data_IF_128290690588
#
_entry.id   IF_128290690588
#
_cell.length_a   1.000
_cell.length_b   1.000
_cell.length_c   1.000
_cell.angle_alpha   90.00
_cell.angle_beta   90.00
_cell.angle_gamma   90.00
#
_symmetry.space_group_name_H-M   'P 1'
#
loop_
_entity.id
_entity.type
_entity.pdbx_description
1 polymer ?
#
# COMPACT_ATOMS: atom_id res chain seq x y z
N UNK A 1 0.60 -0.63 -0.79
CA UNK A 1 1.45 0.40 -0.41
C UNK A 1 2.36 -0.43 0.35
N UNK A 2 2.82 -0.90 1.26
CA UNK A 2 3.60 -1.44 1.69
C UNK A 2 5.13 -2.00 0.93
N UNK A 3 4.69 -3.27 -0.09
CA UNK A 3 5.54 -3.47 -1.44
C UNK A 3 5.83 -2.31 -2.15
N UNK A 4 5.21 -1.71 -2.61
CA UNK A 4 5.03 -0.55 -3.41
C UNK A 4 6.38 0.01 -3.19
N UNK A 5 6.02 0.40 -1.50
CA UNK A 5 7.34 1.38 -1.01
C UNK A 5 8.10 0.77 -1.06
N UNK A 6 8.65 -0.33 -0.78
CA UNK A 6 9.89 -1.41 -0.99
C UNK A 6 10.44 -1.02 -2.01
N UNK A 7 9.63 -1.73 -2.87
CA UNK A 7 10.48 -1.80 -4.27
C UNK A 7 10.69 -0.44 -4.96
N UNK A 8 9.55 0.51 -5.08
CA UNK A 8 9.75 1.56 -5.83
C UNK A 8 9.95 2.84 -5.09
N UNK A 9 10.00 2.45 -3.69
CA UNK A 9 10.29 4.09 -2.57
C UNK A 9 9.53 4.74 -2.31
N UNK A 10 9.15 5.30 -1.32
CA UNK A 10 8.12 6.00 -0.72
C UNK A 10 7.36 7.47 -1.30
N UNK A 11 7.94 7.51 -2.03
CA UNK A 11 7.27 8.45 -3.32
C UNK A 11 6.37 7.68 -4.23
N UNK A 12 6.11 6.24 -4.19
CA UNK A 12 4.67 5.26 -4.81
C UNK A 12 3.76 5.27 -4.08
N UNK A 13 3.06 6.46 -3.67
CA UNK A 13 1.84 7.35 -3.20
C UNK A 13 0.84 7.02 -4.48
N UNK A 14 -0.43 6.38 -3.46
CA UNK A 14 -1.60 5.69 -3.98
C UNK A 14 -2.18 7.08 -4.23
N UNK A 15 -2.58 7.40 -5.95
CA UNK A 15 -3.93 8.22 -6.84
C UNK A 15 -5.07 7.99 -6.75
N UNK A 16 -5.24 6.54 -6.87
CA UNK A 16 -6.71 6.16 -7.24
C UNK A 16 -6.69 4.77 -6.98
N UNK A 17 -8.20 4.16 -7.03
CA UNK A 17 -8.26 2.92 -6.74
C UNK A 17 -10.00 2.41 -7.25
N UNK A 18 -9.92 1.43 -7.81
CA UNK A 18 -11.12 0.95 -8.52
C UNK A 18 -11.35 -0.61 -7.91
N UNK A 19 -12.18 -0.92 -7.06
CA UNK A 19 -12.65 -2.32 -6.93
C UNK A 19 -13.74 -2.94 -7.29
N UNK A 20 -14.21 -3.42 -8.20
CA UNK A 20 -15.44 -4.25 -8.65
C UNK A 20 -14.87 -5.83 -8.52
N UNK A 21 -16.17 -6.89 -8.83
CA UNK A 21 -16.39 -7.81 -8.67
C UNK A 21 -15.06 -8.86 -9.18
N UNK A 22 -14.54 -8.54 -10.43
CA UNK A 22 -14.06 -9.21 -11.26
C UNK A 22 -12.67 -8.19 -11.35
N UNK A 23 -12.24 -7.12 -11.04
CA UNK A 23 -11.48 -6.88 -11.57
C UNK A 23 -11.05 -5.45 -10.35
N UNK A 24 -9.31 -5.31 -10.08
CA UNK A 24 -8.97 -4.50 -9.30
C UNK A 24 -7.97 -3.90 -9.74
N UNK A 25 -7.80 -2.41 -9.79
CA UNK A 25 -7.46 -1.09 -10.22
C UNK A 25 -6.94 -0.43 -9.21
N UNK A 26 -5.39 -0.50 -9.32
CA UNK A 26 -4.88 0.52 -8.25
C UNK A 26 -3.50 1.55 -8.69
N UNK A 27 -3.81 3.13 -8.65
CA UNK A 27 -3.63 3.86 -9.39
C UNK A 27 -2.13 4.65 -8.14
N UNK A 28 -1.26 4.69 -8.89
CA UNK A 28 -0.20 5.44 -8.07
C UNK A 28 1.00 5.86 -8.33
N UNK A 29 2.05 6.91 -8.10
CA UNK A 29 2.80 8.42 -8.33
C UNK A 29 4.01 7.20 -8.64
N UNK A 30 4.70 7.54 -9.72
CA UNK A 30 6.08 6.89 -9.91
C UNK A 30 6.12 7.58 -11.23
N UNK A 31 7.80 7.73 -11.74
CA UNK A 31 8.08 8.62 -12.23
C UNK A 31 8.49 8.22 -13.93
N UNK A 32 8.91 6.62 -13.69
CA UNK A 32 9.06 5.65 -14.90
C UNK A 32 7.76 4.61 -14.97
N UNK A 33 8.01 3.75 -15.99
CA UNK A 33 7.19 2.44 -16.28
C UNK A 33 7.80 1.63 -15.29
N UNK A 34 7.16 0.69 -14.40
CA UNK A 34 7.61 -0.68 -13.65
C UNK A 34 8.43 -1.53 -14.90
N UNK A 35 9.45 -1.94 -14.20
CA UNK A 35 10.01 -2.60 -15.08
C UNK A 35 9.45 -4.38 -14.27
N UNK A 36 9.37 -5.54 -15.10
CA UNK A 36 9.13 -6.81 -15.09
C UNK A 36 9.73 -7.06 -13.79
N UNK A 37 10.81 -6.93 -13.74
CA UNK A 37 11.78 -7.50 -12.47
C UNK A 37 11.09 -6.33 -11.33
N UNK A 38 10.71 -5.49 -10.99
CA UNK A 38 10.45 -4.55 -10.48
C UNK A 38 8.69 -5.06 -9.77
N UNK A 39 7.73 -5.52 -10.66
CA UNK A 39 6.61 -6.13 -10.91
C UNK A 39 6.58 -7.49 -10.17
N UNK A 40 7.45 -8.24 -10.54
CA UNK A 40 7.55 -9.99 -9.84
C UNK A 40 8.10 -9.38 -8.46
N UNK A 41 8.52 -8.90 -7.44
CA UNK A 41 9.24 -8.56 -6.46
C UNK A 41 8.13 -7.81 -5.35
N UNK A 42 7.36 -7.08 -6.43
CA UNK A 42 6.13 -6.27 -5.83
C UNK A 42 5.44 -7.83 -5.34
N UNK A 43 5.20 -8.50 -6.49
CA UNK A 43 4.08 -9.61 -6.23
C UNK A 43 4.59 -10.67 -5.34
N UNK A 44 5.52 -10.92 -5.50
CA UNK A 44 6.41 -11.85 -4.58
C UNK A 44 6.19 -11.45 -3.06
N UNK A 45 6.31 -10.33 -2.74
CA UNK A 45 6.35 -9.61 -0.97
C UNK A 45 4.72 -9.75 -0.73
N UNK A 46 3.77 -9.44 -1.87
CA UNK A 46 2.15 -9.42 -1.33
C UNK A 46 2.00 -11.08 -1.00
N UNK A 47 2.34 -12.00 -2.02
CA UNK A 47 1.95 -13.25 -2.05
C UNK A 47 2.56 -13.88 -0.42
N UNK A 48 3.68 -13.39 -0.21
CA UNK A 48 4.61 -13.58 0.98
C UNK A 48 3.36 -13.27 2.42
N UNK A 49 3.21 -11.77 2.15
CA UNK A 49 2.49 -11.42 3.44
C UNK A 49 1.10 -11.73 3.52
N UNK A 50 0.63 -12.09 2.16
CA UNK A 50 -0.59 -12.88 2.46
C UNK A 50 -0.81 -14.25 3.03
N UNK A 51 0.28 -15.30 2.81
CA UNK A 51 0.88 -16.45 3.65
C UNK A 51 0.64 -16.65 4.49
N UNK A 52 1.59 -15.83 5.20
CA UNK A 52 1.96 -15.06 6.31
C UNK A 52 0.46 -15.66 7.35
N UNK A 53 -0.53 -14.88 6.55
CA UNK A 53 -1.85 -15.14 7.42
C UNK A 53 -2.06 -14.19 8.38
N UNK A 54 -1.14 -13.14 8.97
CA UNK A 54 -1.20 -11.95 10.21
C UNK A 54 -3.26 -11.66 10.25
N UNK A 55 -2.91 -11.65 11.63
CA UNK A 55 -4.29 -10.81 11.86
C UNK A 55 -4.12 -9.47 11.36
N UNK A 56 -5.86 -8.73 10.73
CA UNK A 56 -5.60 -7.82 10.56
C UNK A 56 -6.89 -7.00 11.36
N UNK A 57 -6.04 -6.22 12.22
CA UNK A 57 -6.92 -5.67 13.56
C UNK A 57 -7.35 -3.79 12.97
N UNK A 58 -8.37 -3.30 13.42
CA UNK A 58 -8.44 -1.97 14.08
C UNK A 58 -8.84 -1.45 15.19
N UNK A 59 -8.34 -0.81 15.23
CA UNK A 59 -8.61 0.51 16.71
C UNK A 59 -9.11 1.72 16.33
N UNK A 60 -9.56 2.46 17.52
CA UNK A 60 -10.37 3.56 17.10
C UNK A 60 -9.20 4.18 18.39
N UNK A 61 -8.88 5.45 17.74
CA UNK A 61 -7.38 6.12 18.96
C UNK A 61 -7.19 7.40 17.75
N UNK A 62 -6.70 8.47 19.00
CA UNK A 62 -6.32 9.76 18.68
C UNK A 62 -5.42 9.69 17.32
N UNK A 63 -5.45 10.73 16.39
CA UNK A 63 -4.92 11.11 15.63
C UNK A 63 -3.11 10.95 15.56
N UNK A 64 -3.11 11.95 17.00
CA UNK A 64 -1.91 11.49 17.29
C UNK A 64 -0.89 10.48 17.88
N UNK A 65 -2.20 9.32 18.31
CA UNK A 65 -1.21 7.82 18.76
C UNK A 65 -1.22 7.32 17.24
N UNK A 66 -1.72 7.52 16.14
CA UNK A 66 -1.70 6.69 15.50
C UNK A 66 -0.45 7.40 14.26
N UNK A 67 0.08 8.31 14.69
CA UNK A 67 1.36 9.08 13.63
C UNK A 67 2.20 8.54 14.66
N UNK A 68 2.23 8.17 16.22
CA UNK A 68 3.91 7.51 16.17
C UNK A 68 3.78 6.34 16.49
N UNK A 69 2.28 5.30 16.17
CA UNK A 69 2.10 4.36 16.00
C UNK A 69 2.84 4.07 14.21
N UNK A 70 3.43 4.98 13.18
CA UNK A 70 3.75 4.95 12.46
C UNK A 70 3.19 4.77 11.05
N UNK A 71 1.38 5.42 11.50
CA UNK A 71 0.52 4.74 10.69
C UNK A 71 0.70 5.58 9.35
N UNK A 72 0.51 4.93 8.52
CA UNK A 72 0.30 5.79 6.65
C UNK A 72 -0.74 6.68 6.40
N UNK A 73 -1.02 7.84 6.65
CA UNK A 73 -2.03 8.93 6.20
C UNK A 73 -2.18 8.55 4.48
N UNK A 74 -2.81 7.53 4.09
CA UNK A 74 -3.04 7.13 2.67
C UNK A 74 -3.98 8.31 1.80
N UNK A 75 -4.86 8.69 2.78
CA UNK A 75 -5.79 9.73 2.33
C UNK A 75 -5.49 11.51 2.95
N UNK A 76 -5.24 12.32 2.52
CA UNK A 76 -4.66 13.60 2.95
C UNK A 76 -6.13 14.17 3.46
N UNK A 77 -6.09 14.72 4.94
CA UNK A 77 -6.45 15.14 6.38
C UNK A 77 -8.43 15.06 6.14
N UNK A 78 -8.53 14.51 5.27
CA UNK A 78 -9.94 14.52 5.67
C UNK A 78 -10.54 12.60 6.41
N UNK A 79 -9.86 12.82 7.35
CA UNK A 79 -10.72 11.49 8.44
C UNK A 79 -10.39 12.46 9.77
#
# INVERSE_FOLDING_TARGET
>A
HHALHTVLGENAMQRGSKVEEDTLRFDFSHSKAVTPEEISRIEDIINQRVSEGAPVTTELMKLQKARELGAMALFGEKY
#
